data_IF_681717204433
#
_entry.id   IF_681717204433
#
_cell.length_a   1.000
_cell.length_b   1.000
_cell.length_c   1.000
_cell.angle_alpha   90.00
_cell.angle_beta   90.00
_cell.angle_gamma   90.00
#
_symmetry.space_group_name_H-M   'P 1'
#
loop_
_entity.id
_entity.type
_entity.pdbx_description
1 polymer ?
#
# COMPACT_ATOMS: atom_id res chain seq x y z
N UNK A 1 9.96 7.62 66.31
CA UNK A 1 9.10 6.28 65.73
C UNK A 1 9.14 7.20 64.09
N UNK A 2 10.13 6.82 62.90
CA UNK A 2 9.90 7.62 62.19
C UNK A 2 9.07 6.18 61.15
N UNK A 3 8.70 7.05 59.85
CA UNK A 3 7.46 6.42 58.84
C UNK A 3 7.30 7.08 57.75
N UNK A 4 8.46 7.01 57.11
CA UNK A 4 7.96 7.28 55.66
C UNK A 4 7.62 6.36 54.91
N UNK A 5 6.68 7.10 53.85
CA UNK A 5 5.65 6.57 53.03
C UNK A 5 6.32 6.24 51.75
N UNK A 6 6.29 4.31 51.17
CA UNK A 6 7.17 3.96 50.04
C UNK A 6 7.16 4.63 49.04
N UNK A 7 8.08 4.81 48.14
CA UNK A 7 7.94 5.39 46.51
C UNK A 7 7.02 4.33 45.91
N UNK A 8 5.86 4.77 45.38
CA UNK A 8 4.72 3.83 44.32
C UNK A 8 5.78 3.74 43.19
N UNK A 9 5.91 2.45 43.24
CA UNK A 9 6.61 1.91 41.81
C UNK A 9 5.64 1.56 41.11
N UNK A 10 5.00 2.60 40.00
CA UNK A 10 4.05 2.08 39.10
C UNK A 10 3.81 3.23 38.33
N UNK A 11 4.45 3.27 37.01
CA UNK A 11 3.56 3.57 35.87
C UNK A 11 4.74 3.31 34.15
N UNK A 12 5.51 2.43 34.57
CA UNK A 12 5.96 1.80 33.86
C UNK A 12 5.37 0.67 33.12
N UNK A 13 4.21 -0.23 33.95
CA UNK A 13 3.32 -0.90 33.14
C UNK A 13 2.11 -0.27 32.12
N UNK A 14 1.69 1.03 32.44
CA UNK A 14 1.11 2.05 31.98
C UNK A 14 1.44 2.09 30.49
N UNK A 15 3.04 2.36 30.31
CA UNK A 15 3.87 2.81 29.09
C UNK A 15 4.06 1.87 28.56
N UNK A 16 4.15 0.64 28.80
CA UNK A 16 4.25 -0.68 28.11
C UNK A 16 2.73 -0.75 27.75
N UNK A 17 1.82 -1.11 28.28
CA UNK A 17 0.73 -1.05 27.85
C UNK A 17 -0.04 -0.20 26.43
N UNK A 18 0.42 0.59 26.90
CA UNK A 18 0.22 1.74 25.19
C UNK A 18 1.33 1.74 24.43
N UNK A 19 2.50 1.09 24.34
CA UNK A 19 3.08 0.47 23.35
C UNK A 19 2.92 -0.62 22.87
N UNK A 20 2.19 -1.47 23.53
CA UNK A 20 1.42 -2.79 23.00
C UNK A 20 0.37 -2.34 22.34
N UNK A 21 -0.38 -1.57 22.43
CA UNK A 21 -1.61 -0.90 22.03
C UNK A 21 -1.74 -0.31 20.14
N UNK A 22 -0.32 0.64 20.53
CA UNK A 22 -0.09 1.29 19.47
C UNK A 22 1.02 0.21 18.31
N UNK A 23 1.13 -0.56 18.92
CA UNK A 23 1.99 -1.62 18.47
C UNK A 23 0.96 -2.68 17.39
N UNK A 24 -0.22 -3.25 18.44
CA UNK A 24 -1.41 -3.73 17.90
C UNK A 24 -1.90 -3.21 16.38
N UNK A 25 -2.32 -1.57 16.81
CA UNK A 25 -3.17 -0.40 15.83
C UNK A 25 -2.14 -0.60 14.33
N UNK A 26 -1.07 -0.32 14.26
CA UNK A 26 0.17 -0.82 13.32
C UNK A 26 0.03 -1.85 12.37
N UNK A 27 0.02 -2.92 13.62
CA UNK A 27 -0.19 -4.22 12.56
C UNK A 27 -1.74 -4.19 12.18
N UNK A 28 -2.68 -4.24 12.54
CA UNK A 28 -3.93 -3.62 11.47
C UNK A 28 -4.51 -2.64 10.46
N UNK A 29 -3.62 -1.61 10.52
CA UNK A 29 -2.90 -0.71 9.13
C UNK A 29 -1.99 -0.99 8.40
N UNK A 30 -1.17 -2.28 8.93
CA UNK A 30 0.00 -3.06 7.41
C UNK A 30 -1.41 -3.99 6.94
N UNK A 31 -2.22 -4.98 7.46
CA UNK A 31 -2.87 -5.66 7.23
C UNK A 31 -3.95 -5.41 6.34
N UNK A 32 -4.55 -3.96 6.81
CA UNK A 32 -5.70 -3.21 5.76
C UNK A 32 -4.90 -2.87 4.87
N UNK A 33 -3.97 -2.53 5.05
CA UNK A 33 -2.74 -2.13 3.36
C UNK A 33 -3.13 -2.85 2.48
N UNK A 34 -2.48 -4.19 3.08
CA UNK A 34 -2.18 -5.59 2.47
C UNK A 34 -3.46 -6.19 1.93
N UNK A 35 -4.54 -5.80 2.31
CA UNK A 35 -5.72 -6.34 1.91
C UNK A 35 -6.30 -5.86 0.62
N UNK A 36 -5.75 -3.79 0.72
CA UNK A 36 -6.01 -3.32 -0.47
C UNK A 36 -5.06 -3.76 -1.67
N UNK A 37 -4.00 -4.02 -1.51
CA UNK A 37 -3.01 -4.45 -2.36
C UNK A 37 -3.77 -5.44 -3.36
N UNK A 38 -3.72 -6.74 -2.21
CA UNK A 38 -4.08 -7.71 -3.28
C UNK A 38 -5.46 -7.72 -4.01
N UNK A 39 -6.58 -7.14 -3.37
CA UNK A 39 -7.30 -6.87 -4.01
C UNK A 39 -7.46 -6.30 -5.51
N UNK A 40 -6.14 -4.95 -5.56
CA UNK A 40 -5.96 -4.09 -6.72
C UNK A 40 -5.45 -4.99 -7.59
N UNK A 41 -4.28 -6.06 -6.96
CA UNK A 41 -3.58 -6.75 -7.65
C UNK A 41 -4.26 -7.84 -8.11
N UNK A 42 -5.47 -8.53 -7.61
CA UNK A 42 -6.43 -9.58 -8.26
C UNK A 42 -7.03 -9.40 -9.83
N UNK A 43 -7.46 -7.63 -9.35
CA UNK A 43 -8.27 -7.17 -10.63
C UNK A 43 -7.06 -7.09 -11.94
N UNK A 44 -5.76 -6.50 -11.54
CA UNK A 44 -4.94 -5.95 -12.51
C UNK A 44 -4.58 -7.98 -13.14
N UNK A 45 -4.35 -8.66 -12.00
CA UNK A 45 -4.02 -10.04 -12.83
C UNK A 45 -4.87 -10.77 -14.06
N UNK A 46 -6.63 -9.95 -13.97
CA UNK A 46 -7.37 -10.60 -15.13
C UNK A 46 -7.44 -9.99 -16.37
N UNK A 47 -6.72 -8.60 -16.37
CA UNK A 47 -6.32 -7.58 -17.66
C UNK A 47 -5.88 -8.60 -19.13
N UNK A 48 -5.65 -8.99 -19.71
CA UNK A 48 -5.08 -9.89 -20.63
C UNK A 48 -3.71 -9.32 -21.77
N UNK A 49 -3.74 -7.91 -21.34
CA UNK A 49 -2.40 -7.44 -21.85
C UNK A 49 -1.35 -7.25 -20.65
N UNK A 50 -0.66 -8.09 -20.82
CA UNK A 50 0.89 -8.11 -19.64
C UNK A 50 1.42 -6.57 -20.14
N UNK A 51 1.56 -5.83 -20.82
CA UNK A 51 1.88 -4.87 -20.59
C UNK A 51 0.94 -3.88 -19.56
N UNK A 52 -0.37 -3.82 -19.80
CA UNK A 52 -1.53 -3.30 -19.17
C UNK A 52 -0.80 -3.36 -17.60
N UNK A 53 -0.98 -4.58 -17.59
CA UNK A 53 -1.04 -5.75 -16.43
C UNK A 53 0.70 -4.63 -15.54
N UNK A 54 2.03 -5.04 -16.19
CA UNK A 54 2.66 -4.19 -16.17
C UNK A 54 2.69 -2.88 -15.45
N UNK A 55 2.22 -2.09 -16.17
CA UNK A 55 1.74 -0.69 -16.31
C UNK A 55 1.08 -0.55 -14.95
N UNK A 56 0.01 -1.22 -14.93
CA UNK A 56 -0.97 -0.68 -13.59
C UNK A 56 -0.15 -0.95 -12.40
N UNK A 57 0.22 -1.97 -12.64
CA UNK A 57 1.04 -2.95 -11.28
C UNK A 57 2.19 -1.77 -10.72
N UNK A 58 3.33 -1.08 -11.44
CA UNK A 58 4.19 0.19 -11.47
C UNK A 58 3.45 1.50 -10.95
N UNK A 59 2.42 1.79 -11.40
CA UNK A 59 1.74 2.84 -11.11
C UNK A 59 1.09 2.95 -9.76
N UNK A 60 -0.05 1.79 -9.42
CA UNK A 60 -0.88 2.18 -8.45
C UNK A 60 -0.58 1.25 -7.00
N UNK A 61 0.60 0.15 -7.84
CA UNK A 61 0.65 -0.64 -6.30
C UNK A 61 2.29 -0.26 -6.25
N UNK A 62 3.22 -0.55 -7.06
CA UNK A 62 5.15 0.27 -6.79
C UNK A 62 5.09 1.92 -6.70
N UNK A 63 3.52 2.23 -6.98
CA UNK A 63 3.98 3.93 -6.64
C UNK A 63 4.71 4.91 -7.61
N UNK A 64 5.17 3.98 -8.95
CA UNK A 64 5.97 4.86 -9.55
C UNK A 64 5.53 6.08 -10.59
N UNK A 65 6.46 6.26 -11.04
CA UNK A 65 5.94 7.89 -11.54
C UNK A 65 6.06 7.19 -13.34
N UNK A 66 5.55 8.43 -13.83
CA UNK A 66 5.08 7.85 -15.62
C UNK A 66 6.25 7.95 -15.96
N UNK A 67 7.54 8.63 -15.52
CA UNK A 67 9.12 8.83 -16.11
C UNK A 67 9.41 7.70 -15.94
N UNK A 68 9.31 7.06 -14.88
CA UNK A 68 10.01 5.77 -14.54
C UNK A 68 9.41 4.85 -15.36
N UNK A 69 8.25 4.63 -15.07
CA UNK A 69 7.24 3.69 -15.55
C UNK A 69 7.88 4.06 -17.56
N UNK A 70 7.64 5.04 -17.85
CA UNK A 70 8.18 5.06 -19.61
C UNK A 70 9.58 4.79 -19.43
N UNK A 71 10.63 4.68 -18.48
CA UNK A 71 12.11 4.02 -19.26
C UNK A 71 11.91 2.65 -19.03
N UNK A 72 11.52 1.98 -17.72
CA UNK A 72 11.26 0.62 -17.54
C UNK A 72 10.59 0.11 -18.48
N UNK A 73 9.86 0.43 -19.27
CA UNK A 73 8.72 -0.19 -19.98
C UNK A 73 9.30 0.38 -21.74
N UNK A 74 10.64 0.78 -21.62
CA UNK A 74 11.00 0.84 -22.78
C UNK A 74 9.91 2.27 -23.81
N UNK A 75 9.22 2.96 -23.32
CA UNK A 75 7.74 3.79 -23.77
C UNK A 75 8.41 5.19 -23.72
N UNK A 76 8.40 5.91 -24.75
CA UNK A 76 8.39 7.63 -24.56
C UNK A 76 7.05 7.93 -23.32
N UNK A 77 6.93 8.85 -22.33
CA UNK A 77 6.25 9.42 -21.94
C UNK A 77 5.30 9.52 -22.19
N UNK A 78 4.64 10.05 -23.07
CA UNK A 78 3.60 10.93 -24.08
C UNK A 78 2.61 9.56 -24.56
N UNK A 79 3.52 8.36 -24.71
CA UNK A 79 2.62 7.13 -25.02
C UNK A 79 2.19 6.12 -24.11
N UNK A 80 3.05 6.11 -22.84
CA UNK A 80 2.78 6.04 -21.90
C UNK A 80 1.23 6.37 -21.32
N UNK A 81 1.29 7.89 -21.00
CA UNK A 81 0.38 8.65 -19.90
C UNK A 81 -0.91 8.85 -21.00
N UNK A 82 -0.87 8.98 -22.67
CA UNK A 82 -1.75 9.58 -23.40
C UNK A 82 -2.47 8.25 -23.92
N UNK A 83 -1.90 7.11 -24.03
CA UNK A 83 -2.39 6.10 -24.98
C UNK A 83 -2.38 4.93 -24.07
N UNK A 84 -1.19 4.23 -23.69
CA UNK A 84 -1.35 3.01 -22.57
C UNK A 84 -2.13 3.22 -21.48
N UNK A 85 -2.13 4.09 -20.44
CA UNK A 85 -2.61 4.06 -19.53
C UNK A 85 -4.18 4.34 -19.56
N UNK A 86 -4.83 5.01 -20.34
CA UNK A 86 -6.27 5.01 -20.96
C UNK A 86 -6.73 3.29 -21.21
N UNK A 87 -5.78 2.98 -22.21
CA UNK A 87 -6.44 1.52 -22.35
C UNK A 87 -6.03 0.62 -21.44
N UNK A 88 -5.49 0.82 -20.89
CA UNK A 88 -5.31 -0.31 -19.38
C UNK A 88 -6.50 -0.28 -18.26
N UNK A 89 -6.87 0.94 -18.37
CA UNK A 89 -8.00 1.27 -17.43
C UNK A 89 -9.19 1.15 -18.17
N UNK A 90 -9.44 1.50 -19.63
CA UNK A 90 -10.37 0.57 -20.08
C UNK A 90 -10.41 -0.57 -19.87
N UNK A 91 -9.42 -1.63 -19.99
CA UNK A 91 -9.96 -2.89 -20.15
C UNK A 91 -9.80 -3.37 -18.51
N UNK A 92 -9.36 -2.64 -17.77
CA UNK A 92 -10.26 -2.65 -16.35
C UNK A 92 -11.85 -2.63 -15.65
N UNK A 93 -12.06 -1.12 -16.56
CA UNK A 93 -13.49 -0.90 -16.73
C UNK A 93 -14.35 -1.93 -17.31
N UNK A 94 -13.60 -2.91 -18.30
CA UNK A 94 -14.12 -3.91 -19.14
C UNK A 94 -14.87 -5.53 -17.99
N UNK A 95 -13.28 -5.27 -17.24
CA UNK A 95 -13.17 -6.91 -16.13
C UNK A 95 -14.67 -6.35 -15.04
N UNK A 96 -14.91 -4.63 -14.73
CA UNK A 96 -15.49 -4.92 -13.41
C UNK A 96 -16.78 -4.63 -13.86
N UNK A 97 -16.84 -4.36 -15.02
CA UNK A 97 -18.98 -4.52 -15.72
C UNK A 97 -19.39 -5.65 -15.44
#
# INVERSE_FOLDING_TARGET
>A
PSKAPAHSSGDGGGLLAGYADCAAELDHAVERLLAVEREVLAVIAQVPDSRYRRLLRARYVEGKTWEEIAVDMGYNYQHVVQRLHPQALHAVEEIMR
#
